data_IF_436090572412
#
_entry.id   IF_436090572412
#
_cell.length_a   1.000
_cell.length_b   1.000
_cell.length_c   1.000
_cell.angle_alpha   90.00
_cell.angle_beta   90.00
_cell.angle_gamma   90.00
#
_symmetry.space_group_name_H-M   'P 1'
#
loop_
_entity.id
_entity.type
_entity.pdbx_description
1 polymer ?
#
# COMPACT_ATOMS: atom_id res chain seq x y z
N UNK A 1 13.49 0.13 -18.77
CA UNK A 1 13.60 0.21 -16.67
C UNK A 1 13.98 1.06 -16.33
N UNK A 2 13.25 1.14 -15.06
CA UNK A 2 13.38 2.34 -14.02
C UNK A 2 14.40 1.77 -12.89
N UNK A 3 15.22 2.61 -12.39
CA UNK A 3 15.89 2.26 -11.00
C UNK A 3 15.18 2.66 -9.91
N UNK A 4 14.64 1.83 -8.54
CA UNK A 4 13.89 2.24 -7.54
C UNK A 4 14.69 1.82 -6.60
N UNK A 5 14.63 1.66 -5.49
CA UNK A 5 14.50 1.58 -3.70
C UNK A 5 13.50 0.60 -3.46
N UNK A 6 14.02 0.22 -2.23
CA UNK A 6 13.05 -0.58 -1.32
C UNK A 6 11.99 -0.06 -0.59
N UNK A 7 12.59 1.56 -0.66
CA UNK A 7 11.32 2.02 0.22
C UNK A 7 10.03 2.50 -1.35
N UNK A 8 10.68 2.59 -2.13
CA UNK A 8 9.89 2.97 -3.53
C UNK A 8 8.60 1.46 -3.58
N UNK A 9 9.84 0.47 -3.42
CA UNK A 9 8.76 -0.98 -3.36
C UNK A 9 7.69 -1.07 -2.28
N UNK A 10 8.26 -0.70 -0.74
CA UNK A 10 7.02 -0.86 0.23
C UNK A 10 5.98 0.46 -0.18
N UNK A 11 6.30 0.90 -1.31
CA UNK A 11 4.88 2.15 -1.63
C UNK A 11 3.89 1.54 -2.68
N UNK A 12 4.46 0.30 -2.97
CA UNK A 12 3.53 -0.18 -4.74
C UNK A 12 2.59 -1.26 -4.34
N UNK A 13 1.91 -1.07 -3.04
CA UNK A 13 0.44 -1.36 -2.77
C UNK A 13 -0.01 -1.98 -3.26
N UNK A 14 -0.71 -1.46 -4.49
CA UNK A 14 -1.85 -1.46 -5.56
C UNK A 14 -1.50 -1.95 -6.74
N UNK A 15 0.00 -2.61 -6.61
CA UNK A 15 -0.07 -3.30 -7.50
C UNK A 15 0.80 -4.81 -7.61
N UNK A 16 0.39 -5.54 -8.53
CA UNK A 16 1.47 -7.05 -8.23
C UNK A 16 2.69 -7.24 -9.23
N UNK A 17 3.26 -8.38 -8.84
CA UNK A 17 4.68 -8.11 -10.39
C UNK A 17 4.92 -9.22 -9.71
N UNK A 18 5.90 -9.72 -10.61
CA UNK A 18 6.89 -10.98 -10.53
C UNK A 18 8.35 -10.70 -10.53
N UNK A 19 9.43 -10.91 -8.96
CA UNK A 19 10.62 -10.44 -8.12
C UNK A 19 11.23 -11.67 -9.33
N UNK A 20 12.00 -11.24 -9.84
CA UNK A 20 13.63 -12.14 -9.77
C UNK A 20 14.65 -11.45 -9.38
N UNK A 21 15.66 -12.41 -8.63
CA UNK A 21 16.64 -12.45 -7.72
C UNK A 21 18.13 -12.61 -7.86
N UNK A 22 19.07 -11.98 -7.78
CA UNK A 22 20.71 -12.29 -8.47
C UNK A 22 20.57 -11.83 -9.60
N UNK A 23 20.32 -11.09 -10.53
CA UNK A 23 20.25 -10.91 -11.85
C UNK A 23 21.47 -10.29 -12.05
N UNK A 24 22.44 -11.17 -12.67
CA UNK A 24 23.87 -11.02 -13.08
C UNK A 24 24.21 -10.73 -14.16
N UNK A 25 24.98 -10.03 -15.06
CA UNK A 25 25.51 -9.68 -16.12
C UNK A 25 24.55 -8.44 -16.96
N UNK A 26 24.00 -8.92 -18.16
CA UNK A 26 23.22 -7.52 -18.94
C UNK A 26 21.81 -8.12 -18.46
N UNK A 27 21.53 -6.58 -17.37
CA UNK A 27 19.86 -7.15 -17.46
C UNK A 27 18.81 -7.02 -18.54
N UNK A 28 19.46 -6.50 -19.77
CA UNK A 28 18.20 -6.34 -21.10
C UNK A 28 17.98 -8.22 -21.61
N UNK A 29 18.91 -8.93 -21.29
CA UNK A 29 19.26 -9.90 -21.89
C UNK A 29 18.02 -11.02 -20.70
N UNK A 30 18.12 -10.45 -19.64
CA UNK A 30 17.21 -11.30 -18.30
C UNK A 30 15.68 -10.88 -18.71
N UNK A 31 15.63 -9.32 -19.51
CA UNK A 31 14.43 -9.08 -19.52
C UNK A 31 13.95 -9.55 -20.99
N UNK A 32 14.31 -9.80 -21.93
CA UNK A 32 14.15 -10.34 -23.17
C UNK A 32 13.99 -11.81 -23.00
N UNK A 33 14.97 -12.55 -21.93
CA UNK A 33 14.77 -14.20 -22.25
C UNK A 33 13.65 -14.40 -21.11
N UNK A 34 13.49 -13.61 -20.43
CA UNK A 34 11.71 -13.78 -19.21
C UNK A 34 10.72 -13.74 -20.54
N UNK A 35 10.61 -12.79 -20.99
CA UNK A 35 9.36 -12.37 -22.11
C UNK A 35 9.30 -13.06 -22.78
N UNK A 36 10.55 -13.48 -23.85
CA UNK A 36 10.57 -14.90 -24.42
C UNK A 36 9.75 -16.20 -23.29
N UNK A 37 10.34 -17.02 -22.63
CA UNK A 37 9.63 -17.97 -21.92
C UNK A 37 8.46 -17.59 -21.41
N UNK A 38 7.91 -16.28 -21.08
CA UNK A 38 6.43 -16.30 -20.64
C UNK A 38 5.46 -16.42 -21.60
N UNK A 39 6.30 -16.23 -22.70
CA UNK A 39 5.08 -16.38 -24.03
C UNK A 39 5.23 -17.71 -24.91
N UNK A 40 6.11 -18.19 -24.57
CA UNK A 40 6.77 -19.50 -25.46
C UNK A 40 5.63 -20.42 -24.73
N UNK A 41 5.71 -20.67 -23.25
CA UNK A 41 4.83 -20.95 -22.67
C UNK A 41 2.95 -20.51 -22.49
N UNK A 42 2.57 -19.72 -23.53
CA UNK A 42 1.51 -19.26 -23.62
C UNK A 42 0.96 -18.28 -21.99
N UNK A 43 1.35 -17.70 -21.11
CA UNK A 43 1.39 -17.30 -19.97
C UNK A 43 1.23 -15.54 -20.38
N UNK A 44 1.95 -15.19 -21.45
CA UNK A 44 1.39 -13.50 -21.84
C UNK A 44 0.11 -13.89 -23.03
N UNK A 45 -1.16 -14.11 -22.23
CA UNK A 45 -2.61 -13.94 -22.94
C UNK A 45 -2.79 -13.22 -24.01
N UNK A 46 -2.05 -12.00 -24.47
CA UNK A 46 -2.02 -11.27 -25.38
C UNK A 46 -1.16 -10.53 -26.33
N UNK A 47 -0.14 -11.33 -25.67
CA UNK A 47 1.50 -11.91 -26.08
C UNK A 47 2.15 -10.46 -26.02
N UNK A 48 1.98 -9.41 -25.30
CA UNK A 48 2.42 -8.53 -24.94
C UNK A 48 3.57 -8.79 -24.13
N UNK A 49 4.57 -8.21 -24.24
CA UNK A 49 5.81 -8.21 -23.19
C UNK A 49 5.56 -7.48 -21.60
N UNK A 50 5.96 -7.86 -20.63
CA UNK A 50 6.08 -6.74 -19.64
C UNK A 50 6.90 -5.75 -19.69
N UNK A 51 6.77 -5.05 -19.87
CA UNK A 51 7.64 -3.75 -20.47
C UNK A 51 7.56 -2.52 -18.89
N UNK A 52 7.10 -2.73 -18.21
CA UNK A 52 7.20 -2.19 -17.03
C UNK A 52 8.23 -3.18 -15.99
N UNK A 53 9.24 -3.07 -16.00
CA UNK A 53 10.20 -3.65 -15.44
C UNK A 53 11.40 -2.33 -14.79
N UNK A 54 11.38 -2.56 -13.31
CA UNK A 54 12.28 -1.87 -12.48
C UNK A 54 13.60 -3.24 -11.97
N UNK A 55 14.59 -2.00 -11.98
CA UNK A 55 16.09 -2.68 -10.76
C UNK A 55 16.20 -1.81 -9.55
N UNK A 56 16.36 -3.06 -8.84
CA UNK A 56 16.67 -2.58 -7.45
C UNK A 56 17.37 -3.87 -6.52
N UNK A 57 18.34 -2.77 -5.19
CA UNK A 57 19.57 -3.50 -5.19
C UNK A 57 19.05 -4.20 -3.58
N UNK A 58 19.31 -5.06 -2.98
CA UNK A 58 18.87 -5.39 -1.85
C UNK A 58 19.41 -7.07 -1.45
N UNK A 59 20.59 -6.88 -0.02
CA UNK A 59 21.26 -7.81 0.64
C UNK A 59 22.33 -8.40 -0.59
N UNK A 60 22.83 -7.62 -1.01
CA UNK A 60 23.64 -7.38 -2.28
C UNK A 60 23.28 -8.06 -3.11
N UNK A 61 22.50 -8.14 -3.59
CA UNK A 61 21.80 -8.97 -4.87
C UNK A 61 20.86 -7.78 -5.86
N UNK A 62 20.72 -7.91 -7.30
CA UNK A 62 20.28 -7.33 -8.13
C UNK A 62 19.57 -7.64 -7.61
N UNK A 63 18.31 -7.09 -8.28
CA UNK A 63 16.76 -7.93 -8.67
C UNK A 63 16.13 -7.06 -9.93
N UNK A 64 15.27 -7.79 -10.25
CA UNK A 64 14.38 -7.39 -11.36
C UNK A 64 12.60 -7.53 -10.82
N UNK A 65 12.08 -6.55 -10.80
CA UNK A 65 10.67 -6.30 -10.84
C UNK A 65 9.96 -6.22 -12.38
N UNK A 66 9.08 -7.41 -12.21
CA UNK A 66 8.26 -7.17 -14.06
C UNK A 66 7.16 -7.21 -13.23
N UNK A 67 6.04 -5.65 -13.25
CA UNK A 67 5.03 -4.94 -12.79
C UNK A 67 3.67 -5.78 -13.47
N UNK A 68 3.01 -6.09 -13.40
CA UNK A 68 2.05 -6.27 -14.32
C UNK A 68 1.03 -5.35 -15.09
N UNK A 69 0.83 -4.41 -14.04
CA UNK A 69 -0.19 -3.15 -15.05
C UNK A 69 -1.33 -3.57 -15.18
N UNK A 70 -1.77 -3.68 -16.60
CA UNK A 70 -3.05 -4.29 -16.91
C UNK A 70 -2.81 -5.43 -18.04
N UNK A 71 -1.48 -6.00 -17.88
CA UNK A 71 -1.21 -7.05 -18.96
C UNK A 71 -2.22 -8.17 -18.59
N UNK A 72 -2.86 -8.73 -19.76
CA UNK A 72 -3.46 -9.79 -19.35
C UNK A 72 -2.56 -11.44 -19.19
N UNK A 73 -2.29 -11.90 -18.08
CA UNK A 73 -1.86 -13.30 -17.96
C UNK A 73 -2.48 -14.42 -17.34
N UNK A 74 -1.78 -15.43 -17.68
CA UNK A 74 -2.50 -17.20 -17.05
C UNK A 74 -1.63 -16.85 -15.67
N UNK A 75 -2.15 -16.09 -14.74
CA UNK A 75 -1.51 -16.23 -13.23
C UNK A 75 -1.30 -17.14 -12.65
N UNK A 76 -2.21 -19.05 -12.95
CA UNK A 76 -2.08 -20.14 -12.78
C UNK A 76 -0.52 -20.66 -13.49
N UNK A 77 -0.50 -20.54 -14.44
CA UNK A 77 0.62 -21.05 -15.35
C UNK A 77 1.78 -20.38 -14.57
N UNK A 78 1.58 -18.93 -14.43
CA UNK A 78 2.68 -18.20 -13.74
C UNK A 78 3.21 -18.69 -12.66
N UNK A 79 2.02 -18.84 -11.86
CA UNK A 79 2.50 -19.63 -10.47
C UNK A 79 3.05 -20.88 -10.53
N UNK A 80 2.54 -21.86 -11.13
CA UNK A 80 3.41 -23.06 -11.61
C UNK A 80 4.99 -22.92 -12.07
N UNK A 81 5.09 -22.06 -13.16
CA UNK A 81 6.53 -21.62 -13.84
C UNK A 81 7.31 -21.37 -12.95
N UNK A 82 6.52 -20.34 -11.89
CA UNK A 82 7.20 -19.53 -10.69
C UNK A 82 8.15 -20.25 -10.01
N UNK A 83 6.90 -21.65 -9.54
CA UNK A 83 7.80 -22.60 -8.60
C UNK A 83 8.64 -23.21 -8.94
N UNK A 84 8.70 -23.73 -10.35
CA UNK A 84 9.68 -24.90 -11.19
C UNK A 84 10.92 -24.25 -11.34
N UNK A 85 10.76 -22.76 -11.61
CA UNK A 85 12.18 -21.72 -11.87
C UNK A 85 12.45 -21.61 -10.70
N UNK A 86 12.14 -22.03 -9.35
CA UNK A 86 12.93 -20.87 -8.28
C UNK A 86 14.20 -21.27 -7.61
N UNK A 87 15.19 -22.22 -8.22
CA UNK A 87 16.14 -22.20 -7.51
C UNK A 87 16.88 -21.48 -8.86
N UNK A 88 16.54 -20.96 -10.41
CA UNK A 88 17.23 -20.76 -11.21
C UNK A 88 17.17 -19.25 -11.43
N UNK A 89 15.72 -18.97 -10.72
CA UNK A 89 15.74 -17.34 -10.95
C UNK A 89 15.54 -16.80 -9.74
N UNK A 90 15.31 -17.38 -8.61
CA UNK A 90 14.74 -16.54 -6.98
C UNK A 90 13.16 -15.99 -7.10
N UNK A 91 12.29 -16.63 -8.08
CA UNK A 91 11.28 -15.94 -8.38
C UNK A 91 10.62 -15.78 -7.23
N UNK A 92 9.53 -14.46 -7.04
CA UNK A 92 8.72 -14.55 -5.89
C UNK A 92 7.69 -13.05 -6.46
N UNK A 93 6.59 -13.19 -5.58
CA UNK A 93 5.28 -12.25 -6.15
C UNK A 93 5.84 -11.08 -5.17
N UNK A 94 5.74 -10.07 -5.49
CA UNK A 94 6.00 -8.44 -5.44
C UNK A 94 5.33 -8.35 -3.70
N UNK A 95 4.16 -8.75 -3.64
CA UNK A 95 3.69 -8.75 -2.61
C UNK A 95 4.50 -9.88 -1.26
N UNK A 96 4.33 -10.58 -1.61
CA UNK A 96 5.09 -11.69 -0.59
C UNK A 96 6.64 -11.31 -0.26
N UNK A 97 7.71 -10.61 -1.35
CA UNK A 97 8.78 -9.80 -1.33
C UNK A 97 8.93 -8.98 -0.25
N UNK A 98 7.64 -8.11 -0.35
CA UNK A 98 7.59 -6.87 0.48
C UNK A 98 7.33 -7.20 1.91
N UNK A 99 6.36 -8.22 1.86
CA UNK A 99 6.09 -8.80 3.28
C UNK A 99 6.85 -9.61 3.93
N UNK A 100 7.92 -10.53 3.22
CA UNK A 100 8.87 -11.17 4.15
C UNK A 100 9.77 -11.08 3.90
N UNK A 101 10.70 -9.65 3.55
CA UNK A 101 11.66 -9.14 3.09
C UNK A 101 11.89 -7.73 3.58
N UNK A 102 10.92 -6.94 3.77
CA UNK A 102 10.79 -5.93 3.59
C UNK A 102 10.36 -5.43 4.75
N UNK A 103 9.53 -5.86 5.95
CA UNK A 103 8.86 -6.01 6.68
C UNK A 103 6.96 -5.38 6.96
N UNK A 104 6.76 -5.56 5.16
CA UNK A 104 5.37 -5.18 4.34
C UNK A 104 5.08 -3.78 3.67
N UNK A 105 4.27 -3.82 3.40
CA UNK A 105 3.96 -2.19 1.99
C UNK A 105 4.29 -1.28 3.80
N UNK A 106 4.36 -0.39 3.16
CA UNK A 106 4.67 0.90 4.07
C UNK A 106 3.10 1.40 3.94
N UNK A 107 2.72 1.38 5.52
CA UNK A 107 1.49 1.72 5.93
C UNK A 107 1.28 2.89 5.54
N UNK A 108 0.72 3.74 4.71
CA UNK A 108 -0.01 4.76 4.34
C UNK A 108 -0.13 5.50 5.40
N UNK A 109 0.43 6.47 5.76
CA UNK A 109 -0.51 7.22 7.00
C UNK A 109 -1.07 8.17 5.95
N UNK A 110 -2.31 8.06 5.58
CA UNK A 110 -3.39 8.56 5.32
C UNK A 110 -3.34 9.91 5.97
N UNK A 111 -3.42 11.32 5.47
CA UNK A 111 -2.98 12.41 6.87
C UNK A 111 -4.88 12.34 6.94
N UNK A 112 -4.67 12.35 8.60
CA UNK A 112 -6.00 12.08 9.18
C UNK A 112 -6.34 13.67 8.71
N UNK A 113 -8.01 13.57 8.02
CA UNK A 113 -8.66 14.71 8.06
C UNK A 113 -9.30 15.38 8.78
N UNK A 114 -9.48 16.54 9.04
CA UNK A 114 -9.53 17.37 10.41
C UNK A 114 -11.18 17.38 10.32
N UNK A 115 -11.63 17.01 11.77
CA UNK A 115 -13.12 16.50 11.71
C UNK A 115 -13.40 17.63 13.63
N UNK A 116 -14.24 18.40 12.84
CA UNK A 116 -15.01 19.28 13.75
C UNK A 116 -15.56 18.72 14.34
N UNK A 117 -14.78 18.08 16.26
CA UNK A 117 -15.72 17.48 17.43
C UNK A 117 -15.67 18.10 18.31
N UNK A 118 -14.90 19.73 18.38
CA UNK A 118 -15.03 20.51 19.39
C UNK A 118 -16.51 21.28 19.47
N UNK A 119 -16.96 21.41 20.24
CA UNK A 119 -18.10 22.13 20.51
C UNK A 119 -19.45 21.17 20.21
N UNK A 120 -19.50 19.76 20.09
CA UNK A 120 -20.55 19.25 19.09
C UNK A 120 -20.59 18.35 20.53
N UNK A 121 -21.98 17.76 20.70
CA UNK A 121 -22.61 17.02 21.54
C UNK A 121 -21.76 15.93 21.93
N UNK A 122 -20.98 15.87 23.13
CA UNK A 122 -20.27 14.82 23.60
C UNK A 122 -20.62 13.73 23.84
N UNK A 123 -22.21 13.38 23.54
CA UNK A 123 -22.26 11.68 23.32
C UNK A 123 -20.83 10.98 22.09
N UNK A 124 -20.62 9.92 22.67
CA UNK A 124 -19.75 9.53 22.21
C UNK A 124 -19.92 8.85 20.90
N UNK A 125 -21.21 8.53 20.88
CA UNK A 125 -22.16 7.90 19.32
C UNK A 125 -22.21 9.09 18.49
N UNK A 126 -22.26 10.28 19.10
CA UNK A 126 -22.53 11.63 18.00
C UNK A 126 -20.83 11.84 17.93
N UNK A 127 -19.89 11.82 18.27
CA UNK A 127 -19.09 11.44 17.96
C UNK A 127 -18.56 10.67 16.95
N UNK A 128 -18.66 9.72 17.42
CA UNK A 128 -18.27 8.48 16.29
C UNK A 128 -19.09 8.72 15.08
N UNK A 129 -20.12 9.54 15.09
CA UNK A 129 -20.87 9.38 13.85
C UNK A 129 -20.41 10.83 13.05
N UNK A 130 -19.89 11.54 13.87
CA UNK A 130 -19.27 13.00 12.94
C UNK A 130 -18.12 12.38 12.42
N UNK A 131 -17.33 12.14 12.90
CA UNK A 131 -15.87 11.18 12.92
C UNK A 131 -15.81 10.21 11.76
N UNK A 132 -17.16 9.30 11.34
CA UNK A 132 -17.36 8.22 10.56
C UNK A 132 -17.81 8.88 9.49
N UNK A 133 -18.16 10.01 9.37
CA UNK A 133 -19.28 10.69 8.02
C UNK A 133 -17.49 11.77 7.50
N UNK A 134 -16.55 12.39 7.88
CA UNK A 134 -15.66 12.90 7.49
C UNK A 134 -14.76 11.51 6.92
N UNK A 135 -14.56 10.76 7.48
CA UNK A 135 -13.56 9.48 6.82
C UNK A 135 -13.89 9.30 5.61
N UNK A 136 -15.32 8.98 5.50
CA UNK A 136 -15.80 8.65 4.08
C UNK A 136 -16.34 9.81 3.20
N UNK A 137 -16.26 11.17 3.47
CA UNK A 137 -15.96 12.26 2.55
C UNK A 137 -14.76 12.12 2.13
N UNK A 138 -13.95 11.60 2.61
CA UNK A 138 -12.00 11.83 2.37
C UNK A 138 -11.85 10.45 1.73
N UNK A 139 -13.13 9.60 1.51
CA UNK A 139 -12.40 8.18 0.54
C UNK A 139 -12.00 7.51 1.37
N UNK A 140 -11.74 7.58 3.20
CA UNK A 140 -11.35 6.50 4.04
C UNK A 140 -12.59 5.42 4.55
N UNK A 141 -13.00 4.87 4.00
CA UNK A 141 -14.38 4.42 4.51
C UNK A 141 -13.76 2.88 4.81
N UNK A 142 -12.46 2.10 5.02
CA UNK A 142 -12.10 0.81 5.65
C UNK A 142 -11.67 1.61 6.93
N UNK A 143 -11.02 2.40 7.08
CA UNK A 143 -10.58 3.52 8.46
C UNK A 143 -11.74 3.75 9.22
N UNK A 144 -13.18 4.37 8.49
CA UNK A 144 -13.98 4.60 9.32
C UNK A 144 -14.89 3.28 9.97
N UNK A 145 -15.23 2.19 9.17
CA UNK A 145 -15.06 0.25 9.71
C UNK A 145 -14.62 0.36 10.48
N UNK A 146 -13.24 0.18 10.49
CA UNK A 146 -12.44 -0.66 11.73
C UNK A 146 -12.20 1.18 12.92
N UNK A 147 -12.68 2.08 12.63
CA UNK A 147 -12.50 2.90 13.68
C UNK A 147 -14.10 2.34 15.43
N UNK A 148 -14.99 2.67 13.99
CA UNK A 148 -16.52 2.16 14.75
C UNK A 148 -16.08 0.64 15.23
N UNK A 149 -15.39 -0.36 15.20
CA UNK A 149 -15.39 -1.63 15.11
C UNK A 149 -14.70 -1.19 16.39
N UNK A 150 -13.21 -1.06 16.82
CA UNK A 150 -12.56 -0.78 17.76
C UNK A 150 -13.66 -0.27 19.08
N UNK A 151 -14.46 0.82 18.61
CA UNK A 151 -15.27 1.68 19.64
C UNK A 151 -16.37 0.61 19.83
N UNK A 152 -16.91 0.30 19.20
CA UNK A 152 -18.15 -0.60 19.45
C UNK A 152 -17.82 -2.28 19.43
N UNK A 153 -16.85 -2.72 19.28
CA UNK A 153 -16.46 -3.99 19.40
C UNK A 153 -15.99 -4.69 20.70
N UNK A 154 -16.24 -3.79 21.66
CA UNK A 154 -15.88 -4.43 23.08
C UNK A 154 -14.28 -3.67 23.78
N UNK A 155 -13.79 -3.71 23.05
CA UNK A 155 -12.32 -3.44 22.74
C UNK A 155 -12.09 -2.03 23.49
N UNK A 156 -13.56 -1.49 23.57
CA UNK A 156 -13.29 0.17 24.42
C UNK A 156 -14.29 0.28 25.69
N UNK A 157 -13.61 0.34 27.34
CA UNK A 157 -14.12 -0.14 28.05
C UNK A 157 -14.49 1.63 28.45
N UNK A 158 -14.28 2.37 28.30
CA UNK A 158 -14.33 3.95 29.25
C UNK A 158 -14.43 5.11 28.05
N UNK A 159 -14.41 6.23 28.17
CA UNK A 159 -15.31 7.44 27.22
C UNK A 159 -13.85 8.02 26.57
N UNK A 160 -13.19 8.00 27.36
CA UNK A 160 -11.25 8.25 27.46
C UNK A 160 -11.14 7.54 25.74
N UNK A 161 -11.13 6.17 26.34
CA UNK A 161 -10.32 5.26 25.35
C UNK A 161 -11.50 5.38 23.84
N UNK A 162 -12.42 5.96 23.58
CA UNK A 162 -13.41 5.79 22.63
C UNK A 162 -12.80 7.18 22.14
N UNK A 163 -12.53 8.56 22.98
CA UNK A 163 -11.81 9.55 22.09
C UNK A 163 -10.65 9.26 21.72
N UNK A 164 -9.68 8.61 22.22
CA UNK A 164 -8.20 8.04 21.77
C UNK A 164 -8.65 7.27 20.70
N UNK A 165 -9.03 6.82 20.22
CA UNK A 165 -9.29 5.81 19.42
C UNK A 165 -10.05 6.51 17.92
N UNK A 166 -11.33 7.61 18.27
CA UNK A 166 -11.60 8.38 17.33
C UNK A 166 -10.29 9.48 17.11
N UNK A 167 -9.25 9.80 17.57
CA UNK A 167 -8.39 10.84 17.67
C UNK A 167 -6.85 9.83 16.90
N UNK A 168 -6.68 8.45 16.68
CA UNK A 168 -6.20 7.76 15.97
C UNK A 168 -6.49 8.12 14.25
N UNK A 169 -7.77 8.32 14.29
CA UNK A 169 -7.89 8.38 12.48
C UNK A 169 -8.21 9.83 12.35
N UNK A 170 -8.64 10.53 12.73
CA UNK A 170 -9.16 11.89 12.52
C UNK A 170 -8.34 12.98 13.25
N UNK A 171 -7.82 14.51 12.61
CA UNK A 171 -7.57 15.26 13.56
C UNK A 171 -8.73 15.59 14.31
N UNK A 172 -8.77 16.10 15.89
CA UNK A 172 -9.78 16.78 16.32
C UNK A 172 -9.81 18.16 15.92
N UNK A 173 -10.75 19.22 15.66
CA UNK A 173 -10.60 20.48 15.35
C UNK A 173 -12.27 21.32 15.74
N UNK A 174 -12.26 22.74 15.63
CA UNK A 174 -13.17 23.37 16.19
C UNK A 174 -13.95 23.24 15.08
N UNK A 175 -15.03 23.36 15.03
CA UNK A 175 -15.90 23.89 13.77
C UNK A 175 -16.18 25.90 13.98
N UNK A 176 -15.21 26.58 14.49
CA UNK A 176 -14.94 27.84 14.76
C UNK A 176 -13.94 27.97 14.58
N UNK A 177 -13.74 28.99 13.31
CA UNK A 177 -11.70 29.29 12.55
C UNK A 177 -11.36 29.94 14.27
N UNK A 178 -9.92 29.66 14.45
CA UNK A 178 -9.17 30.03 15.62
C UNK A 178 -9.24 31.35 14.71
N UNK A 179 -9.64 32.63 16.01
CA UNK A 179 -9.22 33.82 15.81
C UNK A 179 -7.70 34.01 15.89
N UNK A 180 -6.94 34.03 14.65
CA UNK A 180 -5.61 34.52 14.77
C UNK A 180 -5.50 35.36 15.62
N UNK A 181 -4.84 35.34 16.75
CA UNK A 181 -4.13 36.55 17.42
C UNK A 181 -3.40 37.50 16.63
N UNK A 182 -4.32 38.64 16.62
CA UNK A 182 -3.41 39.97 15.73
C UNK A 182 -2.54 40.43 16.91
N UNK A 183 -1.19 40.00 16.66
CA UNK A 183 -0.14 40.87 17.61
C UNK A 183 -0.13 42.44 17.31
N UNK A 184 -0.71 43.35 17.53
CA UNK A 184 -0.85 44.59 17.65
C UNK A 184 0.57 44.99 18.19
N UNK A 185 1.52 45.18 16.97
CA UNK A 185 2.93 45.89 17.21
C UNK A 185 2.51 47.63 17.04
N UNK A 186 2.28 47.66 18.02
CA UNK A 186 2.12 49.71 18.44
C UNK A 186 3.23 50.11 18.81
#
# INVERSE_FOLDING_TARGET
>A
MKTITTEELKNMSHQEGLILQGCGGDLQEWIDGINGILREQGILLDGKPLDDVAVFQHEGLTNLLFAFGEHKLDIGKLAIWRIQTREQFGGTWLSDYVENKLGGFAKRQQAKPDCPLIGEDGNIFNLMGIASRTLKENGMYEQAEKMRQRITGGECHSYEEALMVIADYVNITSSEPEEGMKMDFS
#
